data_IF_567082430678
#
_entry.id   IF_567082430678
#
_cell.length_a   1.000
_cell.length_b   1.000
_cell.length_c   1.000
_cell.angle_alpha   90.00
_cell.angle_beta   90.00
_cell.angle_gamma   90.00
#
_symmetry.space_group_name_H-M   'P 1'
#
loop_
_entity.id
_entity.type
_entity.pdbx_description
1 polymer ?
#
# COMPACT_ATOMS: atom_id res chain seq x y z
N UNK A 1 -0.72 -16.43 -1.01
CA UNK A 1 -1.45 -17.43 -0.34
C UNK A 1 -2.11 -18.29 -0.79
N UNK A 2 -2.57 -19.26 0.18
CA UNK A 2 -3.02 -20.98 -0.39
C UNK A 2 -4.04 -20.33 -0.47
N UNK A 3 -5.31 -19.66 -0.10
CA UNK A 3 -6.58 -19.32 -0.56
C UNK A 3 -7.26 -18.73 -1.75
N UNK A 4 -7.54 -18.63 -2.39
CA UNK A 4 -7.66 -17.86 -3.90
C UNK A 4 -9.42 -17.59 -4.34
N UNK A 5 -10.34 -18.73 -3.56
CA UNK A 5 -11.63 -18.25 -3.87
C UNK A 5 -12.63 -18.25 -2.45
N UNK A 6 -13.26 -18.11 -2.35
CA UNK A 6 -14.06 -18.14 -1.15
C UNK A 6 -15.31 -19.33 -1.47
N UNK A 7 -15.86 -19.49 0.04
CA UNK A 7 -16.80 -20.56 -0.04
C UNK A 7 -17.77 -20.44 -1.32
N UNK A 8 -18.42 -21.45 -1.55
CA UNK A 8 -19.62 -21.15 -2.66
C UNK A 8 -20.80 -20.34 -2.11
N UNK A 9 -20.72 -20.45 -0.69
CA UNK A 9 -22.48 -19.09 -0.41
C UNK A 9 -21.47 -17.97 -1.39
N UNK A 10 -20.32 -17.19 -0.62
CA UNK A 10 -19.90 -16.05 -1.13
C UNK A 10 -19.45 -16.16 -2.97
N UNK A 11 -20.16 -17.10 -3.81
CA UNK A 11 -19.88 -16.86 -4.93
C UNK A 11 -20.59 -15.59 -5.76
N UNK A 12 -21.39 -15.42 -5.57
CA UNK A 12 -22.23 -13.72 -5.95
C UNK A 12 -20.86 -12.71 -5.91
N UNK A 13 -19.99 -12.79 -4.82
CA UNK A 13 -18.50 -11.62 -4.43
C UNK A 13 -17.75 -12.14 -6.02
N UNK A 14 -17.67 -13.23 -5.75
CA UNK A 14 -16.46 -13.75 -6.70
C UNK A 14 -16.73 -13.55 -8.20
N UNK A 15 -18.26 -14.19 -8.27
CA UNK A 15 -18.06 -13.89 -9.55
C UNK A 15 -18.29 -12.23 -10.28
N UNK A 16 -18.49 -10.92 -9.37
CA UNK A 16 -18.35 -9.80 -9.58
C UNK A 16 -16.73 -9.55 -9.84
N UNK A 17 -15.97 -10.01 -8.85
CA UNK A 17 -14.87 -10.07 -8.61
C UNK A 17 -13.51 -10.08 -9.74
N UNK A 18 -13.91 -11.15 -9.99
CA UNK A 18 -13.48 -12.04 -11.50
C UNK A 18 -13.27 -10.90 -12.72
N UNK A 19 -14.65 -11.00 -12.86
CA UNK A 19 -15.26 -9.70 -13.64
C UNK A 19 -14.88 -8.53 -13.93
N UNK A 20 -14.34 -7.44 -12.35
CA UNK A 20 -14.07 -6.53 -12.45
C UNK A 20 -13.25 -5.57 -13.27
N UNK A 21 -12.77 -6.05 -13.68
CA UNK A 21 -12.59 -4.91 -15.74
C UNK A 21 -13.07 -4.73 -16.31
N UNK A 22 -13.66 -6.07 -16.92
CA UNK A 22 -14.60 -5.74 -17.93
C UNK A 22 -15.68 -5.53 -17.38
N UNK A 23 -16.82 -5.34 -16.30
CA UNK A 23 -17.67 -4.77 -15.62
C UNK A 23 -17.42 -2.99 -15.99
N UNK A 24 -15.95 -2.71 -15.08
CA UNK A 24 -15.76 -1.40 -15.35
C UNK A 24 -15.85 -0.91 -16.65
N UNK A 25 -14.84 -1.34 -17.43
CA UNK A 25 -15.00 -1.29 -18.50
C UNK A 25 -15.99 -1.21 -19.58
N UNK A 26 -16.85 -1.92 -19.28
CA UNK A 26 -18.87 -1.90 -20.18
C UNK A 26 -19.42 -1.14 -19.09
N UNK A 27 -19.08 0.12 -18.61
CA UNK A 27 -19.76 0.62 -17.55
C UNK A 27 -21.02 -0.07 -16.47
N UNK A 28 -20.98 -1.48 -16.39
CA UNK A 28 -21.87 -2.15 -16.06
C UNK A 28 -21.69 -2.76 -14.63
N UNK A 29 -20.64 -2.64 -13.94
CA UNK A 29 -20.10 -2.99 -12.49
C UNK A 29 -21.74 -2.44 -11.54
N UNK A 30 -21.91 -1.08 -11.68
CA UNK A 30 -22.73 -0.80 -10.81
C UNK A 30 -24.39 -1.26 -10.24
N UNK A 31 -24.76 -1.39 -12.10
CA UNK A 31 -25.65 -2.33 -12.33
C UNK A 31 -25.65 -4.06 -11.97
N UNK A 32 -24.63 -4.47 -11.67
CA UNK A 32 -24.27 -5.69 -11.18
C UNK A 32 -24.05 -6.07 -9.72
N UNK A 33 -23.62 -4.45 -9.21
CA UNK A 33 -23.56 -4.33 -7.50
C UNK A 33 -25.29 -4.54 -7.12
N UNK A 34 -25.52 -3.66 -7.65
CA UNK A 34 -27.24 -3.60 -7.10
C UNK A 34 -27.93 -4.98 -7.30
N UNK A 35 -27.90 -5.67 -8.76
CA UNK A 35 -28.69 -6.96 -8.48
C UNK A 35 -27.77 -8.16 -7.70
N UNK A 36 -26.49 -7.94 -6.90
CA UNK A 36 -25.83 -8.44 -5.42
C UNK A 36 -27.03 -8.93 -4.78
N UNK A 37 -27.01 -9.96 -4.46
CA UNK A 37 -27.62 -10.73 -2.97
C UNK A 37 -27.02 -10.24 -1.84
N UNK A 38 -27.55 -9.38 -0.85
CA UNK A 38 -26.62 -9.55 0.74
C UNK A 38 -26.73 -10.29 1.51
N UNK A 39 -25.03 -11.10 1.32
CA UNK A 39 -25.16 -12.09 2.44
C UNK A 39 -24.41 -11.88 3.27
N UNK A 40 -24.66 -12.51 4.09
CA UNK A 40 -24.30 -12.58 5.91
C UNK A 40 -22.80 -13.08 5.81
N UNK A 41 -22.01 -12.19 6.59
CA UNK A 41 -20.52 -12.77 7.23
C UNK A 41 -20.23 -13.88 8.16
N UNK A 42 -21.30 -14.46 8.75
CA UNK A 42 -21.28 -15.25 9.61
C UNK A 42 -21.00 -16.80 9.23
N UNK A 43 -20.70 -16.98 7.64
CA UNK A 43 -20.17 -18.12 7.11
C UNK A 43 -18.89 -18.05 6.70
N UNK A 44 -17.98 -16.98 7.35
CA UNK A 44 -16.84 -16.97 7.13
C UNK A 44 -16.13 -16.84 8.26
N UNK A 45 -15.42 -18.35 8.46
CA UNK A 45 -14.43 -18.82 8.72
C UNK A 45 -12.67 -18.83 9.40
N UNK A 46 -12.51 -18.35 10.03
CA UNK A 46 -11.07 -17.76 10.16
C UNK A 46 -10.35 -16.80 9.51
N UNK A 47 -9.08 -16.72 9.80
CA UNK A 47 -8.19 -15.29 9.11
C UNK A 47 -8.33 -15.25 7.70
N UNK A 48 -7.94 -16.53 6.58
CA UNK A 48 -7.85 -16.27 5.26
C UNK A 48 -9.07 -16.01 4.78
N UNK A 49 -10.15 -16.73 5.36
CA UNK A 49 -11.44 -16.10 4.83
C UNK A 49 -11.78 -14.74 4.80
N UNK A 50 -11.66 -14.05 5.79
CA UNK A 50 -11.79 -12.96 6.35
C UNK A 50 -10.88 -11.86 5.63
N UNK A 51 -9.56 -12.30 5.39
CA UNK A 51 -8.84 -11.54 4.41
C UNK A 51 -9.19 -11.71 2.98
N UNK A 52 -9.37 -12.56 2.51
CA UNK A 52 -10.17 -12.88 1.05
C UNK A 52 -11.42 -11.99 0.68
N UNK A 53 -12.37 -12.15 1.53
CA UNK A 53 -13.42 -11.15 2.13
C UNK A 53 -13.30 -9.59 1.77
N UNK A 54 -12.23 -9.29 2.58
CA UNK A 54 -12.44 -8.30 2.49
C UNK A 54 -11.48 -7.64 1.84
N UNK A 55 -10.06 -8.53 0.61
CA UNK A 55 -10.02 -8.21 -0.80
C UNK A 55 -10.81 -7.52 -1.64
N UNK A 56 -11.76 -9.00 -1.85
CA UNK A 56 -13.01 -8.47 -2.57
C UNK A 56 -13.61 -8.00 -2.12
N UNK A 57 -14.50 -7.93 -1.11
CA UNK A 57 -15.44 -6.60 -1.11
C UNK A 57 -14.75 -5.16 -1.30
N UNK A 58 -13.38 -5.12 -1.10
CA UNK A 58 -12.56 -3.57 -1.50
C UNK A 58 -12.32 -3.08 -2.80
N UNK A 59 -11.77 -4.41 -3.33
CA UNK A 59 -11.70 -4.37 -4.96
C UNK A 59 -13.18 -4.07 -5.37
N UNK A 60 -14.40 -4.47 -4.97
CA UNK A 60 -15.26 -4.11 -5.63
C UNK A 60 -15.76 -2.80 -5.28
N UNK A 61 -15.75 -2.14 -4.28
CA UNK A 61 -15.99 -0.60 -3.23
C UNK A 61 -15.23 -0.05 -4.39
N UNK A 62 -14.02 -0.38 -4.54
CA UNK A 62 -13.06 0.91 -5.38
C UNK A 62 -13.30 0.87 -7.22
N UNK A 63 -13.75 -0.58 -7.56
CA UNK A 63 -14.47 -0.23 -9.35
C UNK A 63 -15.84 0.43 -8.69
N UNK A 64 -16.53 0.27 -7.76
CA UNK A 64 -18.06 0.75 -8.01
C UNK A 64 -17.96 2.52 -7.79
N UNK A 65 -17.17 2.85 -7.12
CA UNK A 65 -17.05 4.08 -6.97
C UNK A 65 -16.50 4.69 -7.96
N UNK A 66 -15.60 4.26 -8.76
CA UNK A 66 -14.26 5.17 -9.36
C UNK A 66 -14.65 4.64 -11.04
N UNK A 67 -15.61 3.88 -11.05
CA UNK A 67 -15.94 3.24 -12.72
C UNK A 67 -16.18 4.84 -13.95
N UNK A 68 -16.79 4.94 -13.18
CA UNK A 68 -17.32 7.00 -13.96
C UNK A 68 -16.22 7.52 -14.05
N UNK A 69 -15.21 7.91 -13.30
CA UNK A 69 -13.83 8.26 -12.76
C UNK A 69 -14.61 9.27 -11.95
N UNK A 70 -13.83 10.64 -12.23
CA UNK A 70 -13.86 11.98 -11.24
C UNK A 70 -15.13 12.67 -11.01
N UNK A 71 -15.36 12.29 -12.66
CA UNK A 71 -17.00 13.25 -13.27
C UNK A 71 -18.73 12.81 -12.52
N UNK A 72 -17.95 11.30 -11.73
CA UNK A 72 -19.07 10.23 -12.15
C UNK A 72 -19.78 9.69 -10.47
N UNK A 73 -18.98 10.13 -9.68
CA UNK A 73 -19.15 9.72 -8.22
C UNK A 73 -19.94 9.77 -7.65
N UNK A 74 -19.65 8.44 -6.92
CA UNK A 74 -21.10 8.30 -6.42
C UNK A 74 -20.90 8.79 -4.54
N UNK A 75 -22.57 9.07 -4.01
CA UNK A 75 -22.10 9.17 -2.22
C UNK A 75 -22.25 8.09 -1.49
N UNK A 76 -23.21 7.17 -2.33
CA UNK A 76 -23.71 6.20 -1.39
C UNK A 76 -23.02 4.77 -1.62
N UNK A 77 -22.33 4.01 -1.41
CA UNK A 77 -22.45 2.71 -1.15
C UNK A 77 -23.66 1.52 -0.60
N UNK A 78 -24.18 0.73 -1.81
CA UNK A 78 -25.27 0.19 -1.74
C UNK A 78 -25.36 -0.94 0.03
N UNK A 79 -26.23 -1.08 0.24
CA UNK A 79 -26.22 -2.26 1.92
C UNK A 79 -25.84 -3.67 1.39
N UNK A 80 -26.21 -3.95 0.65
CA UNK A 80 -25.36 -5.41 -0.08
C UNK A 80 -24.40 -5.33 -0.29
N UNK A 81 -23.63 -4.20 -0.53
CA UNK A 81 -21.61 -4.12 -0.34
C UNK A 81 -21.23 -3.40 0.72
N UNK A 82 -22.11 -2.78 1.42
CA UNK A 82 -21.49 -1.85 2.49
C UNK A 82 -21.56 -1.95 3.84
N UNK A 83 -22.29 -3.09 4.16
CA UNK A 83 -22.91 -4.11 5.66
C UNK A 83 -21.93 -4.95 5.64
N UNK A 84 -21.68 -6.35 4.46
CA UNK A 84 -20.67 -7.08 5.00
C UNK A 84 -19.34 -6.22 4.38
N UNK A 85 -19.00 -5.42 3.97
CA UNK A 85 -17.89 -5.13 4.00
C UNK A 85 -17.06 -4.58 5.42
N UNK A 86 -18.28 -3.53 6.09
CA UNK A 86 -18.09 -2.84 6.82
C UNK A 86 -17.58 -3.99 7.94
N UNK A 87 -18.65 -5.07 8.41
CA UNK A 87 -18.57 -6.34 9.10
C UNK A 87 -17.13 -7.25 9.35
N UNK A 88 -16.56 -7.16 7.99
CA UNK A 88 -15.71 -7.85 7.76
C UNK A 88 -14.12 -6.84 8.43
N UNK A 89 -14.48 -5.89 7.68
CA UNK A 89 -13.38 -4.48 8.54
C UNK A 89 -13.38 -4.44 9.72
N UNK A 90 -14.78 -4.42 10.36
CA UNK A 90 -14.31 -4.60 11.81
C UNK A 90 -13.72 -5.70 12.46
N UNK A 91 -14.12 -6.99 11.76
CA UNK A 91 -13.41 -8.48 12.12
C UNK A 91 -12.32 -8.26 12.24
N UNK A 92 -11.53 -7.87 11.10
CA UNK A 92 -10.01 -7.69 10.59
C UNK A 92 -9.27 -6.60 11.62
N UNK A 93 -10.16 -5.61 12.50
CA UNK A 93 -9.76 -4.55 12.44
C UNK A 93 -9.33 -3.02 12.02
N UNK A 94 -9.39 -3.59 10.23
CA UNK A 94 -9.32 -2.54 8.87
C UNK A 94 -10.71 -1.84 8.90
N UNK A 95 -9.90 -1.21 8.43
CA UNK A 95 -10.71 0.56 7.94
C UNK A 95 -11.72 -0.34 6.33
N UNK A 96 -13.12 0.19 6.15
CA UNK A 96 -13.98 -0.61 4.90
C UNK A 96 -13.05 0.19 3.27
N UNK A 97 -12.33 0.31 3.26
CA UNK A 97 -11.38 0.79 1.89
C UNK A 97 -10.57 -0.31 1.82
N UNK A 98 -10.15 0.06 0.41
CA UNK A 98 -9.45 -0.67 -0.32
C UNK A 98 -7.63 -0.53 0.86
N UNK A 99 -6.76 -1.52 1.33
CA UNK A 99 -5.77 -0.75 2.13
C UNK A 99 -4.51 -1.54 1.70
N UNK A 100 -3.45 -1.36 1.75
CA UNK A 100 -2.25 -2.01 1.56
C UNK A 100 -2.02 -3.61 1.69
N UNK A 101 -2.99 -3.82 2.94
CA UNK A 101 -3.08 -5.07 3.17
C UNK A 101 -3.62 -5.93 2.28
N UNK A 102 -4.67 -5.74 1.89
CA UNK A 102 -5.35 -5.88 0.36
C UNK A 102 -4.67 -6.02 -0.67
N UNK A 103 -4.52 -4.91 -1.10
CA UNK A 103 -3.76 -4.89 -2.52
C UNK A 103 -2.76 -5.40 -2.60
N UNK A 104 -1.70 -5.39 -1.71
CA UNK A 104 -0.25 -6.49 -2.03
C UNK A 104 0.26 -7.62 -1.17
N UNK A 105 -0.60 -7.10 -0.11
CA UNK A 105 0.19 -8.17 1.12
C UNK A 105 -0.96 -9.48 1.02
N UNK A 106 -2.46 -9.63 0.57
CA UNK A 106 -2.75 -10.81 0.23
C UNK A 106 -3.90 -10.68 -0.99
N UNK A 107 -3.27 -10.11 -1.86
CA UNK A 107 -3.97 -10.40 -3.61
C UNK A 107 -2.49 -10.76 -4.05
N UNK A 108 -1.97 -12.28 -4.03
CA UNK A 108 -1.34 -13.26 -4.71
C UNK A 108 -1.25 -14.52 -4.70
N UNK A 109 -1.28 -15.10 -5.54
CA UNK A 109 -0.76 -16.68 -5.68
C UNK A 109 0.10 -17.10 -6.25
N UNK A 110 0.55 -18.31 -5.83
CA UNK A 110 1.59 -18.77 -6.88
C UNK A 110 1.02 -19.35 -7.91
N UNK A 111 1.82 -19.49 -9.35
CA UNK A 111 1.17 -20.02 -10.34
C UNK A 111 1.46 -21.90 -10.59
N UNK A 112 3.12 -21.79 -9.52
CA UNK A 112 3.41 -23.54 -9.31
C UNK A 112 3.95 -23.15 -7.92
N UNK A 113 3.18 -24.22 -7.37
CA UNK A 113 3.14 -24.13 -5.77
C UNK A 113 5.17 -24.47 -5.14
N UNK A 114 5.34 -24.73 -5.68
CA UNK A 114 6.75 -25.83 -6.14
C UNK A 114 8.29 -24.90 -6.63
N UNK A 115 7.72 -23.70 -6.68
CA UNK A 115 8.73 -22.72 -7.68
C UNK A 115 8.58 -21.68 -6.33
N UNK A 116 10.09 -20.94 -6.55
CA UNK A 116 10.16 -19.57 -5.81
C UNK A 116 9.34 -18.26 -5.90
N UNK A 117 9.09 -17.71 -4.71
CA UNK A 117 8.22 -16.32 -4.83
C UNK A 117 9.16 -15.68 -4.99
N UNK A 118 8.78 -15.48 -7.19
CA UNK A 118 10.00 -14.66 -7.74
C UNK A 118 8.51 -14.06 -8.93
N UNK A 119 8.49 -12.54 -9.55
CA UNK A 119 7.24 -12.50 -10.06
C UNK A 119 6.69 -12.73 -11.03
N UNK A 120 7.73 -13.61 -12.31
CA UNK A 120 7.22 -14.69 -13.41
C UNK A 120 6.50 -15.88 -12.85
N UNK A 121 6.05 -16.66 -11.37
CA UNK A 121 5.69 -17.47 -11.11
C UNK A 121 4.53 -16.82 -9.96
N UNK A 122 4.29 -15.52 -9.66
CA UNK A 122 3.30 -14.78 -8.94
C UNK A 122 2.06 -14.70 -10.30
N UNK A 123 0.98 -14.47 -9.42
CA UNK A 123 -0.13 -13.79 -10.45
C UNK A 123 -0.83 -13.17 -8.99
N UNK A 124 -1.79 -11.81 -9.34
CA UNK A 124 -3.21 -11.23 -8.43
C UNK A 124 -3.94 -12.24 -8.47
N UNK A 125 -4.86 -12.16 -7.44
CA UNK A 125 -6.29 -12.92 -6.83
C UNK A 125 -7.41 -12.44 -7.70
N UNK A 126 -7.39 -10.48 -7.58
CA UNK A 126 -8.56 -9.93 -7.84
C UNK A 126 -7.84 -8.62 -8.62
N UNK A 127 -8.27 -8.24 -9.74
CA UNK A 127 -7.66 -7.09 -10.58
C UNK A 127 -8.32 -6.30 -10.82
N UNK A 128 -8.10 -4.73 -10.63
CA UNK A 128 -8.71 -3.70 -11.45
C UNK A 128 -7.81 -3.17 -12.85
N UNK A 129 -8.76 -2.40 -13.54
CA UNK A 129 -8.09 -1.80 -14.69
C UNK A 129 -6.62 -1.74 -14.67
N UNK A 130 -6.17 -1.97 -16.21
CA UNK A 130 -4.33 -1.72 -15.97
C UNK A 130 -3.55 -2.83 -16.13
N UNK A 131 -4.11 -4.03 -16.60
CA UNK A 131 -3.90 -5.19 -17.08
C UNK A 131 -2.38 -5.29 -16.70
N UNK A 132 -1.61 -5.34 -17.50
CA UNK A 132 -0.13 -6.36 -16.79
C UNK A 132 1.01 -5.24 -15.79
N UNK A 133 0.38 -3.50 -16.11
CA UNK A 133 1.25 -2.96 -15.70
C UNK A 133 0.12 -2.92 -13.99
N UNK A 134 -0.62 -3.29 -13.42
CA UNK A 134 -1.48 -2.89 -12.24
C UNK A 134 -0.80 -4.36 -11.41
N UNK A 135 -0.71 -4.93 -12.63
CA UNK A 135 -0.20 -6.72 -12.05
C UNK A 135 0.72 -6.63 -11.76
N UNK A 136 1.70 -5.77 -12.46
CA UNK A 136 3.72 -5.28 -12.35
C UNK A 136 3.53 -4.46 -10.65
N UNK A 137 2.72 -3.70 -10.55
CA UNK A 137 2.36 -2.74 -9.66
C UNK A 137 2.34 -3.29 -8.20
N UNK A 138 1.25 -3.94 -8.35
CA UNK A 138 1.47 -5.14 -7.38
C UNK A 138 2.46 -6.24 -6.64
N UNK A 139 3.10 -6.80 -7.98
CA UNK A 139 3.50 -7.83 -7.38
C UNK A 139 4.63 -7.39 -7.04
N UNK A 140 5.34 -5.85 -8.18
CA UNK A 140 6.56 -5.62 -7.59
C UNK A 140 6.82 -4.63 -6.03
N UNK A 141 5.89 -4.39 -5.90
CA UNK A 141 5.32 -3.83 -4.01
C UNK A 141 5.68 -5.24 -3.84
N UNK A 142 4.60 -6.09 -3.55
CA UNK A 142 4.90 -7.35 -2.59
C UNK A 142 6.23 -8.05 -2.70
N UNK A 143 7.02 -7.73 -4.28
CA UNK A 143 8.72 -8.54 -3.65
C UNK A 143 9.33 -7.44 -3.33
N UNK A 144 9.04 -6.09 -2.52
CA UNK A 144 10.02 -5.08 -2.12
C UNK A 144 9.64 -5.75 -0.43
N UNK A 145 8.52 -5.74 0.09
CA UNK A 145 7.92 -6.40 0.80
C UNK A 145 8.55 -7.61 1.45
N UNK A 146 8.93 -8.69 0.80
CA UNK A 146 9.57 -9.75 0.75
C UNK A 146 11.10 -9.21 1.22
N UNK A 147 11.69 -8.94 0.49
CA UNK A 147 13.29 -8.22 0.64
C UNK A 147 13.05 -7.26 1.99
N UNK A 148 12.28 -6.90 2.41
CA UNK A 148 12.31 -6.80 4.03
C UNK A 148 12.01 -7.38 5.22
N UNK A 149 11.78 -8.69 4.60
CA UNK A 149 12.12 -9.83 5.51
C UNK A 149 13.05 -10.80 6.63
N UNK A 150 14.42 -10.55 6.24
CA UNK A 150 15.46 -10.65 7.26
C UNK A 150 15.85 -9.10 7.96
N UNK A 151 15.47 -7.50 7.16
CA UNK A 151 15.48 -6.93 7.91
C UNK A 151 14.70 -6.55 8.84
N UNK A 152 12.95 -7.19 9.06
CA UNK A 152 12.23 -7.40 10.04
C UNK A 152 13.02 -7.92 11.16
N UNK A 153 13.41 -9.55 10.39
CA UNK A 153 13.84 -10.53 12.09
C UNK A 153 15.26 -9.72 12.57
N UNK A 154 15.99 -9.21 11.71
CA UNK A 154 17.32 -8.27 12.51
C UNK A 154 16.85 -7.27 13.20
N UNK A 155 15.51 -6.77 12.78
CA UNK A 155 14.99 -5.60 14.07
C UNK A 155 14.80 -6.18 15.33
N UNK A 156 13.68 -7.41 15.31
CA UNK A 156 13.68 -8.54 16.66
C UNK A 156 15.45 -8.86 16.88
N UNK A 157 16.20 -9.14 16.47
CA UNK A 157 17.62 -9.91 16.99
C UNK A 157 18.13 -8.47 17.33
N UNK A 158 18.29 -7.19 16.92
CA UNK A 158 18.83 -6.12 17.66
C UNK A 158 18.59 -5.51 18.66
N UNK A 159 17.37 -5.61 19.15
CA UNK A 159 16.49 -5.23 20.31
C UNK A 159 16.85 -6.48 21.55
N UNK A 160 16.76 -7.94 20.94
CA UNK A 160 17.19 -8.71 21.78
C UNK A 160 18.57 -8.75 22.73
N UNK A 161 19.59 -8.09 21.27
CA UNK A 161 20.85 -8.63 21.69
C UNK A 161 21.23 -6.94 22.63
N UNK A 162 20.21 -5.75 22.15
CA UNK A 162 20.57 -4.47 23.02
C UNK A 162 20.33 -5.05 24.70
N UNK A 163 19.40 -5.43 24.48
CA UNK A 163 19.06 -6.21 26.47
C UNK A 163 19.65 -7.09 26.87
N UNK A 164 20.90 -7.85 25.97
CA UNK A 164 21.75 -8.45 26.72
C UNK A 164 23.14 -7.84 26.26
N UNK A 165 23.09 -7.33 25.94
CA UNK A 165 24.58 -6.54 26.24
C UNK A 165 25.02 -7.23 25.02
N UNK A 166 24.54 -7.71 24.21
CA UNK A 166 25.63 -8.76 22.91
C UNK A 166 25.92 -7.92 21.63
N UNK A 167 27.36 -7.37 21.65
CA UNK A 167 27.20 -6.11 20.72
C UNK A 167 27.64 -6.84 19.34
N UNK A 168 28.43 -7.81 19.77
CA UNK A 168 28.52 -8.72 18.15
C UNK A 168 27.05 -8.89 17.23
N UNK A 169 26.77 -9.59 18.26
CA UNK A 169 24.97 -9.82 17.54
C UNK A 169 23.88 -8.05 17.04
N UNK A 170 24.54 -7.38 17.96
CA UNK A 170 23.78 -6.54 17.46
C UNK A 170 24.52 -5.78 15.83
N UNK A 171 25.89 -6.06 15.72
CA UNK A 171 26.88 -5.51 14.73
C UNK A 171 26.44 -6.39 13.21
N UNK A 172 26.02 -7.78 13.78
CA UNK A 172 25.23 -8.52 12.94
C UNK A 172 24.36 -8.03 12.27
N UNK A 173 23.34 -7.87 13.21
CA UNK A 173 21.92 -7.72 13.21
C UNK A 173 21.65 -6.27 12.31
N UNK A 174 22.45 -5.27 12.25
CA UNK A 174 22.16 -4.31 12.05
C UNK A 174 23.04 -3.67 10.37
N UNK A 175 24.09 -4.82 10.19
CA UNK A 175 24.60 -5.40 8.59
C UNK A 175 23.82 -5.78 8.12
N UNK A 176 22.74 -6.99 8.36
CA UNK A 176 21.34 -7.98 7.74
C UNK A 176 20.44 -6.34 7.72
N UNK A 177 20.44 -5.95 8.46
CA UNK A 177 18.80 -4.36 7.95
C UNK A 177 19.18 -3.77 6.71
N UNK A 178 20.88 -2.99 6.93
CA UNK A 178 21.31 -2.75 5.45
C UNK A 178 21.22 -3.17 4.82
N UNK A 179 21.35 -4.37 4.63
CA UNK A 179 21.10 -5.48 3.25
C UNK A 179 20.06 -5.30 3.05
N UNK A 180 18.85 -5.55 3.54
CA UNK A 180 17.78 -6.32 3.50
C UNK A 180 16.99 -4.64 2.92
N UNK A 181 17.01 -3.65 3.19
CA UNK A 181 16.79 -2.46 2.75
C UNK A 181 17.19 -1.96 1.33
N UNK A 182 19.09 -2.42 0.61
CA UNK A 182 18.97 -2.31 -0.11
C UNK A 182 18.61 -3.42 -1.63
N UNK A 183 18.36 -4.51 -0.76
CA UNK A 183 17.45 -5.55 -1.73
C UNK A 183 16.11 -5.19 -2.12
N UNK A 184 15.44 -4.33 -0.59
CA UNK A 184 14.05 -3.69 -1.46
C UNK A 184 14.30 -2.39 -2.45
N UNK A 185 15.32 -1.63 -2.26
CA UNK A 185 16.10 -0.93 -2.74
C UNK A 185 15.92 -1.42 -4.63
N UNK A 186 16.40 -2.57 -4.50
CA UNK A 186 16.30 -3.06 -5.55
C UNK A 186 15.44 -3.94 -6.31
N UNK A 187 14.54 -4.49 -5.62
CA UNK A 187 12.93 -5.03 -5.88
C UNK A 187 12.12 -3.94 -6.37
N UNK A 188 12.28 -2.54 -5.68
CA UNK A 188 12.36 -1.19 -6.36
C UNK A 188 12.20 -0.76 -7.55
N UNK A 189 13.18 -1.28 -7.87
CA UNK A 189 13.89 -1.08 -9.37
C UNK A 189 13.23 -1.34 -10.38
N UNK A 190 12.49 -2.88 -10.31
CA UNK A 190 11.98 -3.67 -10.93
C UNK A 190 10.33 -2.85 -11.39
N UNK A 191 9.87 -1.89 -10.69
CA UNK A 191 8.90 -0.89 -11.58
C UNK A 191 9.46 -0.65 -12.77
N UNK A 192 10.34 -0.40 -13.41
CA UNK A 192 10.44 -0.21 -14.30
C UNK A 192 10.07 -0.96 -15.28
N UNK A 193 10.29 -2.44 -15.30
CA UNK A 193 10.67 -3.37 -16.02
C UNK A 193 8.84 -4.02 -16.52
N UNK A 194 8.17 -3.79 -15.29
CA UNK A 194 6.36 -4.23 -15.14
C UNK A 194 5.74 -3.34 -15.41
N UNK A 195 5.60 -1.92 -15.24
CA UNK A 195 4.59 -1.12 -15.09
C UNK A 195 5.10 0.08 -16.22
N UNK A 196 4.11 0.62 -17.07
CA UNK A 196 3.81 1.45 -17.78
C UNK A 196 3.63 2.88 -16.96
N UNK A 197 4.39 3.94 -17.01
CA UNK A 197 3.90 5.31 -16.22
C UNK A 197 3.22 5.73 -17.12
N UNK A 198 2.43 5.65 -18.03
CA UNK A 198 0.97 6.40 -18.41
C UNK A 198 -0.10 5.53 -18.34
N UNK A 199 -0.29 4.13 -18.46
CA UNK A 199 -1.06 3.39 -17.66
C UNK A 199 -0.96 3.06 -16.20
N UNK A 200 -0.34 3.21 -15.49
CA UNK A 200 -0.76 3.83 -13.75
C UNK A 200 -0.80 5.13 -13.57
N UNK A 201 -0.53 6.59 -14.42
CA UNK A 201 -1.11 7.46 -13.84
C UNK A 201 -2.61 7.51 -14.29
N UNK A 202 -3.02 7.07 -15.14
CA UNK A 202 -4.37 7.34 -16.23
C UNK A 202 -5.39 6.46 -15.68
N UNK A 203 -4.97 5.26 -15.68
CA UNK A 203 -5.96 4.10 -15.61
C UNK A 203 -5.60 3.60 -13.98
N UNK A 204 -4.93 3.07 -13.45
CA UNK A 204 -4.84 2.71 -12.64
C UNK A 204 -4.83 3.37 -10.64
N UNK A 205 -4.51 4.58 -10.68
CA UNK A 205 -4.17 5.70 -9.78
C UNK A 205 -5.22 5.74 -9.07
N UNK A 206 -6.48 6.43 -10.39
CA UNK A 206 -7.20 6.57 -9.20
C UNK A 206 -8.93 5.54 -8.23
N UNK A 207 -8.09 4.14 -8.76
CA UNK A 207 -8.76 2.85 -8.13
C UNK A 207 -8.35 3.01 -7.07
N UNK A 208 -6.77 3.51 -6.81
CA UNK A 208 -6.38 3.47 -5.55
C UNK A 208 -6.83 4.86 -4.72
N UNK A 209 -7.52 5.54 -4.97
CA UNK A 209 -8.06 6.78 -4.47
C UNK A 209 -8.87 6.67 -3.62
N UNK A 210 -8.68 7.35 -2.20
CA UNK A 210 -9.68 7.58 -0.92
C UNK A 210 -10.82 8.54 -1.10
N UNK A 211 -11.51 8.75 -0.31
CA UNK A 211 -12.45 9.94 -0.08
C UNK A 211 -12.43 10.37 1.17
N UNK A 212 -11.05 10.58 1.86
CA UNK A 212 -10.37 11.87 2.55
C UNK A 212 -9.58 12.61 2.03
N UNK A 213 -9.46 13.80 2.06
CA UNK A 213 -8.96 14.87 1.71
C UNK A 213 -8.42 14.94 0.26
N UNK A 214 -9.53 13.95 -0.42
CA UNK A 214 -9.94 14.27 -1.70
C UNK A 214 -11.08 15.08 -2.05
N UNK A 215 -10.66 15.77 -3.10
CA UNK A 215 -11.39 17.09 -4.20
C UNK A 215 -12.47 16.93 -4.90
N UNK A 216 -12.85 15.38 -5.40
CA UNK A 216 -13.53 15.19 -5.87
C UNK A 216 -14.66 13.96 -5.27
N UNK A 217 -14.08 14.13 -3.91
CA UNK A 217 -15.42 13.58 -2.82
C UNK A 217 -15.43 14.44 -1.47
N UNK A 218 -15.70 15.31 -1.11
CA UNK A 218 -15.19 16.15 -0.54
C UNK A 218 -16.06 16.20 0.60
N UNK A 219 -17.40 15.50 1.00
CA UNK A 219 -18.01 15.00 1.98
C UNK A 219 -17.61 13.51 2.14
N UNK A 220 -16.94 12.76 1.63
CA UNK A 220 -16.94 11.23 1.71
C UNK A 220 -17.57 9.92 1.10
N UNK A 221 -17.71 9.09 1.98
CA UNK A 221 -18.75 7.77 1.49
C UNK A 221 -20.11 8.08 1.76
N UNK A 222 -20.66 7.55 1.67
CA UNK A 222 -21.75 7.06 2.85
C UNK A 222 -21.92 5.65 3.01
N UNK A 223 -22.28 4.87 3.95
CA UNK A 223 -22.30 2.84 3.96
C UNK A 223 -23.68 3.08 4.29
N UNK A 224 -24.25 2.88 3.28
CA UNK A 224 -26.03 2.55 3.29
C UNK A 224 -26.03 1.41 4.30
N UNK A 225 -27.07 1.40 5.33
CA UNK A 225 -27.21 0.50 6.60
C UNK A 225 -25.73 0.53 7.44
N UNK A 226 -24.88 0.94 7.45
CA UNK A 226 -23.68 1.00 8.34
C UNK A 226 -23.76 2.49 9.45
N UNK A 227 -23.91 3.75 8.55
CA UNK A 227 -23.73 4.99 8.69
C UNK A 227 -24.42 6.05 8.10
N UNK A 228 -25.31 6.46 8.75
CA UNK A 228 -26.43 7.74 7.65
C UNK A 228 -25.36 9.14 7.70
N UNK A 229 -24.21 9.24 8.18
CA UNK A 229 -23.09 10.08 7.91
C UNK A 229 -22.35 9.39 7.34
N UNK A 230 -21.75 10.77 5.89
CA UNK A 230 -20.56 10.11 5.25
C UNK A 230 -19.11 9.57 6.19
N UNK A 231 -18.44 8.43 5.85
CA UNK A 231 -17.11 8.52 5.60
C UNK A 231 -16.11 8.68 5.48
N UNK A 232 -14.82 9.22 5.41
CA UNK A 232 -13.98 9.70 5.03
C UNK A 232 -12.67 8.71 5.06
N UNK A 233 -12.49 8.27 4.48
CA UNK A 233 -10.82 7.03 4.37
C UNK A 233 -9.98 7.48 3.44
N UNK A 234 -8.85 7.23 3.81
CA UNK A 234 -7.80 7.41 2.79
C UNK A 234 -7.70 6.22 1.74
N UNK A 235 -7.28 6.78 0.34
CA UNK A 235 -6.52 5.80 -0.36
C UNK A 235 -5.38 4.73 0.15
N UNK A 236 -5.12 3.74 -1.04
CA UNK A 236 -4.31 2.84 -0.94
C UNK A 236 -2.79 3.70 -0.95
N UNK A 237 -1.92 3.56 -0.10
CA UNK A 237 -0.50 4.35 -0.53
C UNK A 237 0.80 3.53 0.03
N UNK A 238 2.08 3.59 -0.03
CA UNK A 238 3.04 3.04 0.20
C UNK A 238 3.60 3.54 2.05
N UNK A 239 2.82 3.99 2.67
CA UNK A 239 2.92 4.68 4.05
C UNK A 239 2.21 3.84 4.23
N UNK A 240 1.19 3.05 4.15
CA UNK A 240 0.62 2.22 5.21
C UNK A 240 1.39 0.76 5.02
N UNK A 241 2.63 0.53 4.63
CA UNK A 241 3.05 -0.41 4.19
C UNK A 241 3.66 -0.21 6.05
N UNK A 242 4.06 -1.54 7.03
CA UNK A 242 4.08 -1.78 8.20
C UNK A 242 6.05 -1.32 8.31
N UNK A 243 6.43 -1.81 6.86
CA UNK A 243 7.78 -2.35 7.06
C UNK A 243 8.90 -1.23 7.29
N UNK A 244 8.42 -0.01 6.66
CA UNK A 244 9.15 1.60 7.04
C UNK A 244 8.76 1.84 8.47
N UNK A 245 7.30 1.54 9.04
CA UNK A 245 7.70 2.23 10.13
C UNK A 245 8.36 1.52 11.28
N UNK A 246 8.68 0.41 11.30
CA UNK A 246 9.33 -0.66 11.68
C UNK A 246 10.88 -0.43 11.85
N UNK A 247 11.10 -0.34 10.26
CA UNK A 247 12.82 0.69 10.71
C UNK A 247 12.55 2.16 11.06
N UNK A 248 11.83 3.00 10.51
CA UNK A 248 12.27 4.17 11.47
C UNK A 248 12.31 4.35 12.54
N UNK A 249 11.30 3.40 13.64
CA UNK A 249 11.12 3.34 14.84
C UNK A 249 11.96 2.74 15.44
N UNK A 250 12.68 1.95 14.92
CA UNK A 250 13.80 1.22 15.33
C UNK A 250 14.64 2.20 15.26
N UNK A 251 15.35 2.56 14.15
CA UNK A 251 16.46 3.33 13.71
C UNK A 251 16.37 4.69 14.74
N UNK A 252 15.44 5.12 15.22
CA UNK A 252 14.74 6.61 16.31
C UNK A 252 15.12 7.65 15.25
N UNK A 253 14.25 7.77 14.20
CA UNK A 253 14.29 8.25 12.98
C UNK A 253 12.91 9.21 13.36
N UNK A 254 12.72 10.66 13.81
CA UNK A 254 11.54 11.67 14.02
C UNK A 254 11.60 12.61 12.76
N UNK A 255 10.77 11.96 12.44
CA UNK A 255 9.97 12.93 10.97
C UNK A 255 9.11 14.43 11.96
N UNK A 256 9.18 15.39 10.91
CA UNK A 256 8.21 16.28 11.06
C UNK A 256 6.68 15.78 11.55
N UNK A 257 6.17 17.00 12.50
CA UNK A 257 4.80 17.02 13.14
C UNK A 257 3.54 16.69 11.94
N UNK A 258 4.07 17.00 10.58
CA UNK A 258 2.69 17.13 9.64
C UNK A 258 3.21 15.31 9.18
N UNK A 259 4.02 14.83 9.01
CA UNK A 259 4.72 13.92 8.21
C UNK A 259 4.46 12.72 8.80
N UNK A 260 4.32 12.94 10.91
CA UNK A 260 4.24 11.93 11.84
C UNK A 260 2.55 11.75 12.06
N UNK A 261 2.16 12.60 11.62
CA UNK A 261 0.92 13.07 11.68
C UNK A 261 0.09 12.13 10.67
N UNK A 262 0.75 12.49 9.59
CA UNK A 262 0.35 11.13 8.62
C UNK A 262 0.36 10.08 8.26
N UNK A 263 1.47 9.52 9.07
CA UNK A 263 2.31 8.27 8.66
C UNK A 263 1.46 7.43 9.81
N UNK A 264 1.27 7.88 11.34
CA UNK A 264 0.30 7.63 12.48
C UNK A 264 -1.27 7.02 11.81
N UNK A 265 -1.56 8.60 11.09
CA UNK A 265 -2.84 7.84 10.66
C UNK A 265 -2.93 6.89 9.81
N UNK A 266 -1.57 6.57 8.61
CA UNK A 266 -1.49 4.96 8.25
C UNK A 266 -1.58 3.94 8.74
N UNK A 267 -0.73 3.95 10.19
CA UNK A 267 -0.90 3.07 11.04
C UNK A 267 -2.30 1.81 11.22
N UNK A 268 -3.52 3.08 10.89
CA UNK A 268 -5.09 3.00 10.91
C UNK A 268 -5.55 1.81 9.89
N UNK A 269 -4.61 1.52 9.04
CA UNK A 269 -4.96 1.32 7.75
C UNK A 269 -4.13 -0.33 8.46
N UNK A 270 -3.31 -0.51 8.56
CA UNK A 270 -2.35 -1.94 8.93
C UNK A 270 -3.21 -2.97 10.11
N UNK A 271 -2.78 -4.04 9.72
CA UNK A 271 -3.37 -4.93 10.34
C UNK A 271 -2.97 -4.99 11.61
N UNK A 272 -3.95 -5.29 12.69
CA UNK A 272 -3.30 -4.88 14.59
C UNK A 272 -2.70 -5.77 14.69
N UNK A 273 -2.13 -7.02 14.41
CA UNK A 273 -1.02 -7.53 15.29
C UNK A 273 0.45 -6.63 14.24
N UNK A 274 0.01 -6.06 13.06
CA UNK A 274 0.90 -5.28 12.37
C UNK A 274 1.55 -3.97 13.20
N UNK A 275 0.44 -3.40 13.69
CA UNK A 275 0.44 -2.37 14.23
C UNK A 275 1.03 -2.15 16.01
N UNK A 276 0.97 -3.49 16.51
CA UNK A 276 1.14 -3.48 17.75
C UNK A 276 3.16 -4.10 17.76
N UNK A 277 3.37 -4.55 16.10
CA UNK A 277 4.84 -4.17 16.07
C UNK A 277 5.49 -3.57 15.92
N UNK A 278 5.29 -2.27 15.95
CA UNK A 278 5.87 -1.19 15.48
C UNK A 278 5.62 -0.31 16.62
N UNK A 279 4.69 -0.55 17.20
CA UNK A 279 4.71 -0.29 18.90
C UNK A 279 5.23 -0.61 19.91
N UNK A 280 5.63 -2.05 19.94
CA UNK A 280 6.53 -2.46 20.35
C UNK A 280 7.82 -2.55 20.34
N UNK A 281 8.61 -1.98 19.20
CA UNK A 281 9.63 -1.42 18.77
C UNK A 281 9.76 0.00 18.55
N UNK A 282 8.95 0.77 19.12
CA UNK A 282 9.12 2.09 19.81
C UNK A 282 9.13 1.84 20.81
N UNK A 283 9.09 1.13 21.67
CA UNK A 283 9.22 0.92 23.32
C UNK A 283 9.80 0.38 23.58
N UNK A 284 10.73 -0.33 23.04
CA UNK A 284 12.25 -0.75 23.24
C UNK A 284 12.69 0.63 23.33
N UNK A 285 14.04 -0.14 24.36
CA UNK A 285 15.35 0.44 24.35
C UNK A 285 15.86 1.08 23.11
N UNK A 286 16.25 2.81 23.77
CA UNK A 286 16.60 3.49 22.19
C UNK A 286 18.09 2.79 21.51
N UNK A 287 18.10 2.36 20.22
CA UNK A 287 18.54 1.81 19.43
C UNK A 287 20.25 2.76 19.55
N UNK A 288 19.50 4.10 19.32
CA UNK A 288 20.67 5.27 18.90
C UNK A 288 21.28 5.17 19.80
N UNK A 289 20.84 5.75 20.51
CA UNK A 289 21.35 6.28 21.92
C UNK A 289 22.37 4.53 23.15
N UNK A 290 22.05 3.35 22.63
CA UNK A 290 22.77 2.19 22.82
C UNK A 290 24.31 2.82 21.75
N UNK A 291 23.99 2.46 20.95
CA UNK A 291 24.86 2.85 19.51
C UNK A 291 26.21 3.90 20.46
N UNK A 292 25.25 5.01 20.66
CA UNK A 292 26.55 6.64 21.14
C UNK A 292 26.75 6.30 22.54
N UNK A 293 26.15 5.37 23.37
CA UNK A 293 27.33 4.60 24.62
C UNK A 293 27.84 4.28 23.95
N UNK A 294 27.89 3.15 23.62
CA UNK A 294 29.05 1.81 23.30
C UNK A 294 30.07 2.77 22.89
N UNK A 295 30.35 3.23 22.58
CA UNK A 295 32.01 3.79 22.41
C UNK A 295 32.39 3.27 20.48
N UNK A 296 31.36 1.60 20.55
CA UNK A 296 32.12 0.77 19.39
C UNK A 296 31.73 1.48 17.95
N UNK A 297 33.31 1.85 17.57
CA UNK A 297 33.01 2.61 15.87
C UNK A 297 32.13 1.73 14.95
N UNK A 298 32.14 0.54 15.00
CA UNK A 298 31.72 -0.82 14.23
C UNK A 298 29.93 -0.75 14.43
N UNK A 299 29.50 -0.62 15.65
CA UNK A 299 28.20 -0.16 15.67
C UNK A 299 27.60 1.24 15.34
N UNK A 300 28.21 2.24 15.58
CA UNK A 300 28.18 3.67 14.77
C UNK A 300 28.43 3.52 13.13
N UNK A 301 29.37 2.39 12.83
CA UNK A 301 29.19 2.39 11.36
C UNK A 301 28.24 1.70 10.39
N UNK A 302 27.64 0.88 11.25
CA UNK A 302 26.78 0.18 11.02
C UNK A 302 25.41 0.59 10.94
N UNK A 303 25.29 1.09 12.40
CA UNK A 303 24.00 2.45 12.28
C UNK A 303 23.76 2.94 10.98
N UNK A 304 24.94 3.63 10.99
CA UNK A 304 24.97 4.95 9.81
C UNK A 304 24.46 3.94 8.33
N UNK A 305 25.47 3.20 8.03
CA UNK A 305 25.02 1.95 6.85
C UNK A 305 23.37 1.53 7.16
N UNK A 306 22.78 1.42 7.51
CA UNK A 306 21.66 1.52 7.59
C UNK A 306 20.43 2.73 7.96
N UNK A 307 20.76 3.61 7.90
CA UNK A 307 20.34 5.45 7.75
C UNK A 307 20.07 5.57 6.57
N UNK A 308 21.55 5.34 5.73
CA UNK A 308 21.96 5.76 4.76
C UNK A 308 21.19 4.57 3.68
N UNK A 309 21.11 3.46 3.92
CA UNK A 309 20.39 2.50 2.53
C UNK A 309 18.92 2.98 3.35
N UNK A 310 18.27 3.35 3.90
CA UNK A 310 16.89 4.25 4.32
C UNK A 310 17.14 4.67 3.81
N UNK A 311 17.47 5.96 3.61
CA UNK A 311 17.55 7.59 2.91
C UNK A 311 17.70 7.10 1.24
N UNK A 312 18.50 6.07 0.76
CA UNK A 312 18.52 5.95 -0.21
C UNK A 312 17.46 5.47 -1.13
N UNK A 313 16.88 4.51 -0.33
CA UNK A 313 15.49 4.08 -0.37
C UNK A 313 14.93 5.01 -0.87
N UNK A 314 14.24 5.66 -0.13
CA UNK A 314 13.47 6.97 -0.34
C UNK A 314 14.02 8.07 -1.46
N UNK A 315 14.93 7.94 -1.78
CA UNK A 315 15.54 8.70 -2.93
C UNK A 315 14.81 8.07 -4.06
N UNK A 316 15.32 6.91 -4.07
CA UNK A 316 14.88 6.05 -5.15
C UNK A 316 13.30 6.17 -5.15
N UNK A 317 12.17 5.99 -4.32
CA UNK A 317 10.94 6.32 -4.41
C UNK A 317 11.03 7.44 -5.12
N UNK A 318 11.37 8.63 -4.72
CA UNK A 318 10.98 9.78 -5.32
C UNK A 318 10.89 9.99 -6.76
N UNK A 319 12.07 9.09 -7.42
CA UNK A 319 12.94 8.73 -8.62
C UNK A 319 11.67 8.05 -8.97
N UNK A 320 11.11 7.39 -8.51
CA UNK A 320 9.78 6.56 -8.98
C UNK A 320 8.66 7.49 -9.18
N UNK A 321 8.75 8.19 -8.54
CA UNK A 321 7.46 8.94 -7.91
C UNK A 321 6.60 10.00 -9.58
N UNK A 322 8.59 10.88 -9.67
CA UNK A 322 8.71 11.42 -10.43
C UNK A 322 8.33 10.74 -11.81
N UNK A 323 8.82 9.82 -12.25
CA UNK A 323 8.42 9.46 -13.76
C UNK A 323 7.35 8.86 -13.85
N UNK A 324 6.39 8.30 -12.49
CA UNK A 324 4.56 7.56 -12.74
C UNK A 324 3.74 8.94 -12.42
N UNK A 325 4.39 9.62 -11.79
CA UNK A 325 3.41 10.71 -11.60
C UNK A 325 3.66 11.94 -11.95
N UNK A 326 4.98 12.81 -12.18
CA UNK A 326 4.58 14.13 -12.39
C UNK A 326 5.21 14.35 -13.95
N UNK A 327 6.19 12.86 -14.33
CA UNK A 327 6.43 13.29 -16.21
C UNK A 327 5.27 12.67 -16.71
N UNK A 328 4.78 11.59 -15.83
CA UNK A 328 3.54 11.07 -16.75
C UNK A 328 2.19 11.99 -17.04
N UNK A 329 1.88 12.93 -16.21
CA UNK A 329 1.12 14.36 -15.92
C UNK A 329 1.12 14.99 -17.04
N UNK A 330 2.74 14.94 -17.29
CA UNK A 330 2.95 16.59 -18.28
C UNK A 330 2.85 15.99 -19.67
N UNK A 331 3.16 14.30 -19.71
CA UNK A 331 2.81 13.34 -21.05
C UNK A 331 1.69 14.05 -21.45
N UNK A 332 0.69 13.77 -20.73
CA UNK A 332 -0.84 12.96 -20.72
C UNK A 332 -1.75 14.44 -21.01
N UNK A 333 -0.71 15.80 -20.60
CA UNK A 333 -1.25 17.13 -21.11
C UNK A 333 -0.85 17.50 -22.21
N UNK A 334 0.41 17.14 -22.48
CA UNK A 334 0.99 17.45 -23.52
C UNK A 334 -0.07 16.84 -25.10
N UNK A 335 -0.32 15.47 -24.68
CA UNK A 335 -0.97 14.59 -25.78
C UNK A 335 -2.17 14.95 -26.20
N UNK A 336 -2.75 15.46 -24.85
CA UNK A 336 -3.88 15.91 -25.42
C UNK A 336 -4.04 17.98 -26.00
N UNK A 337 -2.97 18.37 -25.95
CA UNK A 337 -2.99 19.51 -26.62
C UNK A 337 -2.19 19.69 -28.04
N UNK A 338 -2.31 18.23 -28.93
CA UNK A 338 -2.06 17.96 -30.58
C UNK A 338 -3.21 17.59 -31.04
N UNK A 339 -3.79 18.76 -31.99
CA UNK A 339 -5.13 18.00 -32.99
C UNK A 339 -4.79 17.29 -34.24
N UNK A 340 -5.22 16.28 -33.93
CA UNK A 340 -4.89 15.08 -34.59
C UNK A 340 -5.40 13.75 -34.49
N UNK A 341 -5.33 13.07 -33.38
CA UNK A 341 -5.61 11.62 -33.45
C UNK A 341 -6.73 11.28 -32.72
N UNK A 342 -7.47 10.53 -33.47
CA UNK A 342 -9.14 9.67 -32.70
C UNK A 342 -8.42 8.80 -31.49
N UNK A 343 -8.63 9.62 -30.45
CA UNK A 343 -8.91 8.55 -28.98
C UNK A 343 -9.55 7.36 -29.36
N UNK A 344 -8.98 5.77 -29.83
CA UNK A 344 -9.57 4.65 -29.19
C UNK A 344 -10.44 4.71 -27.94
N UNK A 345 -11.37 4.17 -27.39
CA UNK A 345 -12.22 3.97 -26.49
C UNK A 345 -11.54 3.20 -25.20
N UNK A 346 -10.43 3.77 -24.69
CA UNK A 346 -9.75 2.97 -23.89
C UNK A 346 -8.72 3.68 -23.49
N UNK A 347 -8.36 5.50 -23.62
CA UNK A 347 -7.35 6.06 -22.58
C UNK A 347 -8.37 6.75 -22.26
N UNK A 348 -8.57 5.95 -20.22
CA UNK A 348 -8.83 6.48 -19.29
C UNK A 348 -8.30 8.16 -19.10
N UNK A 349 -9.36 8.97 -18.37
CA UNK A 349 -9.16 10.55 -17.89
C UNK A 349 -8.07 10.60 -17.07
N UNK A 350 -7.17 10.97 -16.79
CA UNK A 350 -6.27 11.11 -16.00
C UNK A 350 -6.95 11.84 -14.92
N UNK A 351 -6.88 11.23 -13.16
CA UNK A 351 -7.21 11.68 -12.40
C UNK A 351 -6.81 13.63 -11.92
N UNK A 352 -7.62 14.80 -12.03
CA UNK A 352 -7.12 15.88 -11.69
C UNK A 352 -7.17 16.36 -9.88
N UNK A 353 -7.88 15.46 -9.41
CA UNK A 353 -8.01 15.85 -7.96
C UNK A 353 -6.21 14.77 -6.93
N UNK A 354 -5.73 14.37 -8.09
CA UNK A 354 -4.53 13.91 -8.08
C UNK A 354 -3.19 14.52 -8.45
N UNK A 355 -2.96 15.76 -8.92
CA UNK A 355 -2.46 16.35 -10.01
C UNK A 355 -1.38 16.79 -9.12
N UNK A 356 -1.24 17.24 -7.72
CA UNK A 356 -0.24 17.44 -6.64
C UNK A 356 -0.42 16.52 -5.43
N UNK A 357 -1.21 15.35 -4.96
CA UNK A 357 -1.86 14.76 -4.00
C UNK A 357 -1.70 13.08 -4.18
N UNK A 358 -1.20 12.73 -3.26
CA UNK A 358 -1.10 11.45 -3.39
C UNK A 358 -2.29 10.52 -3.32
N UNK A 359 -2.98 9.05 -3.37
CA UNK A 359 -3.88 8.34 -2.90
C UNK A 359 -4.56 8.01 -1.82
N UNK A 360 -3.45 8.20 -0.95
CA UNK A 360 -3.66 8.45 0.69
C UNK A 360 -3.77 10.04 0.78
N UNK A 361 -4.15 11.19 0.16
CA UNK A 361 -4.24 12.54 0.41
C UNK A 361 -3.25 13.53 0.70
N UNK A 362 -1.98 13.10 0.57
CA UNK A 362 -0.68 13.96 1.20
C UNK A 362 -0.15 14.56 -0.03
N UNK A 363 0.24 15.77 0.18
CA UNK A 363 1.38 16.56 -0.68
C UNK A 363 2.70 15.50 -0.82
N UNK A 364 2.23 15.13 -1.87
CA UNK A 364 3.39 14.07 -2.51
C UNK A 364 5.11 14.09 -1.89
N UNK A 365 5.68 15.03 -2.99
CA UNK A 365 6.88 15.78 -3.00
C UNK A 365 7.58 16.48 -1.60
N UNK A 366 6.67 16.95 -1.01
CA UNK A 366 6.52 17.77 -0.04
C UNK A 366 6.75 16.54 1.44
N UNK A 367 5.67 15.87 1.75
CA UNK A 367 5.89 14.40 2.09
C UNK A 367 6.85 13.96 1.97
N UNK A 368 7.46 13.06 1.11
CA UNK A 368 8.51 12.12 0.71
C UNK A 368 10.17 12.88 1.01
N UNK A 369 10.23 14.26 0.26
CA UNK A 369 11.48 14.93 0.46
C UNK A 369 11.84 15.24 2.08
N UNK A 370 10.34 15.27 2.89
CA UNK A 370 10.78 15.53 4.21
C UNK A 370 11.12 14.54 4.97
N UNK A 371 10.51 13.19 4.95
CA UNK A 371 10.60 11.88 5.05
C UNK A 371 12.16 11.70 5.00
N UNK A 372 12.23 11.83 4.06
CA UNK A 372 14.03 11.52 2.98
C UNK A 372 14.77 12.29 4.08
N UNK A 373 14.37 13.57 4.33
CA UNK A 373 15.72 14.48 5.04
C UNK A 373 15.96 14.64 6.56
N UNK A 374 14.68 13.95 7.04
CA UNK A 374 14.14 13.83 8.43
C UNK A 374 15.62 12.10 8.56
N UNK A 375 15.64 11.72 7.65
CA UNK A 375 16.17 10.13 7.72
C UNK A 375 17.63 10.91 7.82
N UNK A 376 18.21 11.26 6.80
CA UNK A 376 19.68 11.50 6.66
C UNK A 376 20.38 12.14 8.24
N UNK A 377 19.09 13.13 8.72
CA UNK A 377 19.61 13.96 9.51
C UNK A 377 19.54 12.59 11.42
N UNK A 378 19.37 11.83 10.56
CA UNK A 378 19.21 10.28 12.17
C UNK A 378 20.60 9.85 11.80
N UNK A 379 21.52 10.21 10.84
CA UNK A 379 22.98 9.75 11.14
C UNK A 379 23.94 10.19 12.55
N UNK A 380 24.53 9.77 13.12
CA UNK A 380 25.18 9.96 14.65
C UNK A 380 26.99 9.52 13.84
N UNK A 381 27.19 10.92 14.73
CA UNK A 381 28.78 10.98 14.45
C UNK A 381 29.70 10.13 15.89
N UNK A 382 30.36 9.39 15.89
CA UNK A 382 31.21 8.46 16.39
C UNK A 382 31.81 9.54 17.59
#
# INVERSE_FOLDING_TARGET
>A
STKTELPAHYGPWMEVAHDLPQLIASHRLRSRVHQMPQLSTRHLRGHEELHLAHLVLSFITMGYVWQEGEEGTVKVLPRNLAIPFWEVSQALGLPPILCHADFVLANWRRKDPNRPLEIENLDTIISLPGGDSLRGFILVTLLVEKAAVPGIKASIQAVRAMLQLDEETLHQALQELAEAIRDMSAALKRMHDYVDPAVFYTVIRIFLSGWKDNPAMPDGLIYDGVSDEPMAYSGGSAAQSTVLHAFDELLGIRHSEESTAFLHRMRGYMPPPHRAFVEEIHRAPSLRQHVLSSGDARLCAAFNQCVSALADFRSRHIAIVTKYITVAAAKAKAGRAEPGDRAGPSAGKPPSALEAKGTGGSHIFIFLKGVRDTTREGMISA
#
